data_IF_328357141424
#
_entry.id   IF_328357141424
#
_cell.length_a   1.000
_cell.length_b   1.000
_cell.length_c   1.000
_cell.angle_alpha   90.00
_cell.angle_beta   90.00
_cell.angle_gamma   90.00
#
_symmetry.space_group_name_H-M   'P 1'
#
loop_
_entity.id
_entity.type
_entity.pdbx_description
1 polymer ?
#
# COMPACT_ATOMS: atom_id res chain seq x y z
N UNK A 1 -2.48 -0.07 28.48
CA UNK A 1 -1.59 0.03 27.15
C UNK A 1 -0.78 1.73 28.12
N UNK A 2 0.18 1.38 28.20
CA UNK A 2 1.18 3.26 28.55
C UNK A 2 0.64 3.98 27.45
N UNK A 3 0.75 5.21 27.51
CA UNK A 3 0.00 6.53 26.61
C UNK A 3 1.12 6.25 25.47
N UNK A 4 2.46 6.04 26.08
CA UNK A 4 3.52 5.88 24.65
C UNK A 4 2.77 4.75 23.48
N UNK A 5 2.22 3.64 23.70
CA UNK A 5 2.06 2.81 23.28
C UNK A 5 0.65 3.13 22.10
N UNK A 6 0.28 4.15 22.75
CA UNK A 6 -1.05 4.49 21.83
C UNK A 6 -1.04 5.36 20.87
N UNK A 7 0.63 5.71 20.84
CA UNK A 7 0.83 6.81 20.14
C UNK A 7 1.11 6.07 18.61
N UNK A 8 2.07 5.23 18.77
CA UNK A 8 2.40 4.10 17.63
C UNK A 8 1.35 3.86 16.78
N UNK A 9 0.28 3.74 17.03
CA UNK A 9 -1.18 3.45 16.44
C UNK A 9 -2.27 4.13 16.19
N UNK A 10 -1.55 5.67 16.37
CA UNK A 10 -2.21 7.29 15.91
C UNK A 10 -1.34 7.62 14.87
N UNK A 11 -2.78 7.98 13.89
CA UNK A 11 -2.34 8.15 12.36
C UNK A 11 -1.50 9.90 12.70
N UNK A 12 -1.53 10.34 13.46
CA UNK A 12 -1.23 11.76 13.59
C UNK A 12 0.71 11.56 13.61
N UNK A 13 0.96 10.26 14.44
CA UNK A 13 2.06 10.17 14.57
C UNK A 13 3.28 10.22 13.33
N UNK A 14 2.88 9.74 12.22
CA UNK A 14 3.37 9.52 11.04
C UNK A 14 3.19 10.38 9.80
N UNK A 15 2.47 11.70 10.47
CA UNK A 15 2.71 13.11 9.67
C UNK A 15 3.27 13.56 8.58
N UNK A 16 4.47 13.05 9.48
CA UNK A 16 6.23 14.05 8.74
C UNK A 16 6.55 12.75 8.25
N UNK A 17 6.02 11.49 7.85
CA UNK A 17 7.20 10.83 7.57
C UNK A 17 7.10 10.79 6.12
N UNK A 18 8.08 10.63 5.23
CA UNK A 18 8.76 10.43 3.61
C UNK A 18 7.33 9.47 2.98
N UNK A 19 6.89 9.59 2.40
CA UNK A 19 5.42 9.17 1.39
C UNK A 19 5.58 7.75 0.77
N UNK A 20 5.16 6.91 0.95
CA UNK A 20 4.80 5.75 -0.05
C UNK A 20 3.97 5.86 -1.02
N UNK A 21 3.99 6.20 -2.35
CA UNK A 21 3.15 6.29 -3.23
C UNK A 21 2.25 5.39 -3.78
N UNK A 22 0.74 5.03 -3.93
CA UNK A 22 0.15 4.03 -4.89
C UNK A 22 -0.94 5.08 -5.68
N UNK A 23 -0.25 4.36 -7.28
CA UNK A 23 -1.11 5.39 -8.48
C UNK A 23 -2.07 4.23 -9.30
N UNK A 24 -3.04 3.95 -9.63
CA UNK A 24 -4.43 3.65 -10.59
C UNK A 24 -3.95 4.66 -11.52
N UNK A 25 -3.40 3.39 -12.55
CA UNK A 25 -3.05 4.44 -13.97
C UNK A 25 -3.33 3.68 -14.89
N UNK A 26 -4.04 3.87 -16.37
CA UNK A 26 -3.95 3.28 -17.55
C UNK A 26 -2.40 2.88 -18.08
N UNK A 27 -2.58 1.86 -18.35
CA UNK A 27 -1.03 1.06 -19.19
C UNK A 27 -0.10 1.97 -19.87
N UNK A 28 -1.10 2.76 -20.45
CA UNK A 28 -0.72 3.69 -22.19
C UNK A 28 -0.15 5.00 -21.59
N UNK A 29 -0.47 5.26 -20.34
CA UNK A 29 0.69 6.34 -19.56
C UNK A 29 2.17 5.74 -18.56
N UNK A 30 2.35 4.81 -19.45
CA UNK A 30 3.47 4.19 -18.52
C UNK A 30 4.67 3.65 -19.77
N UNK A 31 5.90 3.92 -19.75
CA UNK A 31 6.29 4.66 -18.84
C UNK A 31 6.02 6.36 -19.01
N UNK A 32 5.49 6.83 -18.06
CA UNK A 32 5.36 8.49 -18.04
C UNK A 32 5.03 9.18 -16.58
N UNK A 33 5.32 10.16 -16.65
CA UNK A 33 4.59 11.06 -15.50
C UNK A 33 3.66 10.54 -15.04
N UNK A 34 3.29 10.62 -13.83
CA UNK A 34 1.93 10.34 -12.80
C UNK A 34 1.61 11.44 -12.44
N UNK A 35 0.46 12.38 -12.24
CA UNK A 35 0.18 13.75 -11.91
C UNK A 35 -0.08 13.32 -10.55
N UNK A 36 0.22 14.38 -9.46
CA UNK A 36 0.18 13.95 -8.21
C UNK A 36 -1.05 13.93 -7.46
N UNK A 37 -2.19 14.63 -8.32
CA UNK A 37 -3.96 13.98 -7.94
C UNK A 37 -4.53 12.86 -7.97
N UNK A 38 -3.55 11.60 -8.53
CA UNK A 38 -3.64 10.13 -8.64
C UNK A 38 -2.73 9.31 -7.92
N UNK A 39 -1.65 10.40 -7.21
CA UNK A 39 -1.56 9.45 -6.07
C UNK A 39 -2.07 9.31 -4.51
N UNK A 40 -2.45 8.03 -4.00
CA UNK A 40 -2.57 7.49 -3.06
C UNK A 40 -1.45 7.51 -1.87
N UNK A 41 -1.26 8.05 -0.46
CA UNK A 41 -0.33 8.26 0.01
C UNK A 41 -0.56 7.44 0.99
N UNK A 42 0.86 6.59 2.02
CA UNK A 42 1.39 6.44 3.10
C UNK A 42 2.34 6.74 3.71
N UNK A 43 2.31 6.66 4.62
CA UNK A 43 3.59 6.91 5.56
C UNK A 43 4.69 5.29 5.20
N UNK A 44 6.35 6.09 5.19
CA UNK A 44 7.02 5.10 5.20
C UNK A 44 7.04 4.12 6.17
N UNK A 45 6.74 4.43 7.88
CA UNK A 45 6.54 3.37 8.69
C UNK A 45 5.54 2.75 8.55
N UNK A 46 4.54 3.01 8.29
CA UNK A 46 2.99 2.07 7.94
C UNK A 46 3.95 1.26 6.66
N UNK A 47 4.29 1.66 5.50
CA UNK A 47 4.63 0.70 4.39
C UNK A 47 5.83 -0.10 5.34
N UNK A 48 6.71 0.25 6.05
CA UNK A 48 7.91 -0.82 6.33
C UNK A 48 7.03 -1.82 6.81
N UNK A 49 5.82 -1.30 8.12
CA UNK A 49 4.74 -2.68 8.71
C UNK A 49 4.29 -3.18 7.88
N UNK A 50 3.92 -2.67 6.71
CA UNK A 50 3.08 -4.07 5.77
C UNK A 50 3.84 -4.70 5.43
N UNK A 51 5.02 -4.16 5.27
CA UNK A 51 6.33 -5.27 4.34
C UNK A 51 6.73 -6.42 5.63
N UNK A 52 6.77 -6.07 6.97
CA UNK A 52 6.90 -6.91 7.87
C UNK A 52 6.15 -7.55 8.65
N UNK A 53 4.68 -7.39 8.45
CA UNK A 53 3.78 -8.19 8.98
C UNK A 53 3.41 -9.13 7.43
N UNK A 54 3.59 -8.47 6.09
CA UNK A 54 3.60 -10.06 5.35
C UNK A 54 4.46 -10.75 5.41
N UNK A 55 6.22 -10.37 5.61
CA UNK A 55 6.94 -11.31 5.76
C UNK A 55 6.54 -12.19 7.08
N UNK A 56 6.36 -11.73 8.29
CA UNK A 56 6.19 -12.55 9.38
C UNK A 56 4.71 -13.56 9.18
N UNK A 57 3.92 -13.66 8.26
CA UNK A 57 2.79 -14.44 7.67
C UNK A 57 3.09 -15.35 6.32
N UNK A 58 4.46 -15.11 5.42
CA UNK A 58 5.11 -15.58 4.50
C UNK A 58 3.65 -14.99 3.12
N UNK A 59 3.51 -13.76 3.35
CA UNK A 59 3.02 -13.42 2.59
C UNK A 59 3.27 -12.85 0.92
N UNK A 60 2.85 -13.03 -0.21
CA UNK A 60 3.46 -13.29 -1.32
C UNK A 60 3.81 -11.98 -2.04
N UNK A 61 2.94 -10.83 -1.73
CA UNK A 61 3.37 -9.31 -2.12
C UNK A 61 4.53 -8.78 -1.24
N UNK A 62 5.13 -9.91 -0.11
CA UNK A 62 6.06 -8.86 0.32
C UNK A 62 7.51 -9.69 -0.26
N UNK A 63 7.32 -10.29 -0.93
CA UNK A 63 8.53 -11.25 -1.73
C UNK A 63 8.26 -10.26 -3.28
N UNK A 64 7.23 -10.11 -3.74
CA UNK A 64 7.02 -9.64 -4.80
C UNK A 64 7.43 -8.05 -5.44
N UNK A 65 7.02 -7.14 -3.97
CA UNK A 65 7.14 -5.73 -4.24
C UNK A 65 8.51 -5.58 -3.76
N UNK A 66 9.35 -4.87 -4.60
CA UNK A 66 10.70 -4.51 -4.53
C UNK A 66 10.59 -3.02 -3.61
N UNK A 67 11.32 -2.78 -2.11
CA UNK A 67 10.84 -1.54 -1.29
C UNK A 67 12.03 0.15 -2.22
N UNK A 68 12.66 -0.88 -2.93
CA UNK A 68 13.64 0.28 -3.60
C UNK A 68 13.21 1.26 -5.01
N UNK A 69 12.43 0.53 -5.57
CA UNK A 69 12.12 0.53 -7.22
C UNK A 69 10.94 0.43 -7.21
N UNK A 70 9.90 1.22 -7.91
CA UNK A 70 8.91 1.55 -8.32
C UNK A 70 8.07 0.12 -8.99
N UNK A 71 7.46 -0.18 -8.32
CA UNK A 71 6.88 -1.74 -9.25
C UNK A 71 5.64 -1.51 -10.02
N UNK A 72 5.55 -2.50 -10.52
CA UNK A 72 3.89 -1.81 -11.69
C UNK A 72 3.41 -3.54 -11.24
N UNK A 73 2.23 -3.38 -11.17
CA UNK A 73 1.28 -4.75 -10.44
C UNK A 73 -0.12 -4.79 -11.83
N UNK A 74 -0.35 -5.61 -12.28
CA UNK A 74 -1.53 -5.62 -13.08
C UNK A 74 -2.21 -6.33 -12.47
N UNK A 75 -3.55 -6.78 -13.04
CA UNK A 75 -5.30 -6.82 -12.48
C UNK A 75 -4.72 -8.41 -11.55
N UNK A 76 -4.21 -9.14 -12.47
CA UNK A 76 -4.17 -10.94 -11.33
C UNK A 76 -3.44 -10.54 -10.14
N UNK A 77 -2.13 -9.80 -10.10
CA UNK A 77 -1.15 -9.82 -9.24
C UNK A 77 -1.72 -8.35 -7.98
N UNK A 78 -2.48 -7.47 -9.03
CA UNK A 78 -3.49 -6.75 -7.59
C UNK A 78 -4.96 -7.72 -7.41
N UNK A 79 -5.38 -8.65 -8.02
CA UNK A 79 -5.74 -9.48 -7.00
C UNK A 79 -5.40 -10.29 -5.56
N UNK A 80 -4.06 -11.20 -6.35
CA UNK A 80 -3.93 -11.49 -5.23
C UNK A 80 -3.35 -10.47 -4.25
N UNK A 81 -2.60 -9.46 -4.35
CA UNK A 81 -2.53 -8.71 -3.32
C UNK A 81 -3.89 -7.98 -2.56
N UNK A 82 -5.03 -7.82 -2.87
CA UNK A 82 -5.70 -7.75 -2.72
C UNK A 82 -6.75 -8.69 -1.39
N UNK A 83 -6.40 -10.15 -1.49
CA UNK A 83 -6.49 -10.95 -0.71
C UNK A 83 -5.48 -10.73 0.29
N UNK A 84 -4.10 -10.71 0.24
CA UNK A 84 -3.43 -10.54 1.35
C UNK A 84 -3.61 -9.17 2.12
N UNK A 85 -4.02 -7.95 1.27
CA UNK A 85 -4.50 -7.11 2.07
C UNK A 85 -6.30 -6.81 3.05
N UNK A 86 -6.99 -7.72 2.49
CA UNK A 86 -7.95 -8.27 3.05
C UNK A 86 -7.58 -9.49 4.59
N UNK A 87 -6.86 -9.90 4.23
CA UNK A 87 -6.01 -10.93 5.55
C UNK A 87 -5.65 -10.09 6.48
N UNK A 88 -5.14 -9.37 6.08
CA UNK A 88 -4.22 -8.14 7.15
C UNK A 88 -4.85 -7.27 8.00
N UNK A 89 -6.34 -6.71 7.06
CA UNK A 89 -7.38 -6.17 7.48
C UNK A 89 -8.27 -7.09 8.68
N UNK A 90 -8.32 -8.47 8.51
CA UNK A 90 -8.65 -8.83 9.77
C UNK A 90 -7.66 -9.63 10.70
N UNK A 91 -6.60 -8.67 10.58
CA UNK A 91 -5.80 -9.67 11.51
C UNK A 91 -5.30 -8.50 12.88
N UNK A 92 -5.51 -7.15 11.95
CA UNK A 92 -5.25 -5.79 12.47
C UNK A 92 -5.95 -5.05 13.61
N UNK A 93 -5.30 -4.80 14.88
CA UNK A 93 -5.70 -4.02 16.18
C UNK A 93 -4.98 -2.95 16.07
N UNK A 94 -4.84 -1.82 15.06
CA UNK A 94 -4.15 -0.68 14.89
C UNK A 94 -4.91 0.25 13.71
N UNK A 95 -5.06 1.31 14.13
CA UNK A 95 -5.94 2.13 13.35
C UNK A 95 -5.09 2.80 12.33
N UNK A 96 -4.22 3.27 12.46
CA UNK A 96 -3.02 3.70 11.51
C UNK A 96 -2.68 2.82 10.85
N UNK A 97 -2.58 1.75 10.99
CA UNK A 97 -2.11 0.65 9.79
C UNK A 97 -3.83 0.38 9.03
N UNK A 98 -4.81 -0.17 9.63
CA UNK A 98 -6.20 0.02 9.05
C UNK A 98 -6.11 1.04 7.92
N UNK A 99 -6.11 2.02 8.08
CA UNK A 99 -5.96 3.48 7.40
C UNK A 99 -4.90 3.35 6.21
N UNK A 100 -3.81 2.88 6.15
CA UNK A 100 -2.70 2.60 5.26
C UNK A 100 -3.65 1.76 4.43
N UNK A 101 -4.23 0.54 4.46
CA UNK A 101 -4.29 -0.45 4.44
C UNK A 101 -5.77 -0.18 3.70
N UNK A 102 -6.65 0.70 3.95
CA UNK A 102 -7.91 1.24 3.09
C UNK A 102 -7.07 1.97 1.97
N UNK A 103 -6.15 2.89 2.46
CA UNK A 103 -5.83 3.68 0.87
C UNK A 103 -5.20 2.57 0.12
N UNK A 104 -4.70 1.80 -0.18
CA UNK A 104 -4.05 0.90 -0.68
C UNK A 104 -4.62 -0.07 -1.45
N UNK A 105 -6.04 -0.57 -0.75
CA UNK A 105 -7.10 -1.65 -1.47
C UNK A 105 -7.89 -0.61 -2.54
N UNK A 106 -8.26 1.15 -1.53
CA UNK A 106 -8.87 1.96 -3.08
C UNK A 106 -8.17 1.95 -4.07
N UNK A 107 -6.67 1.83 -4.34
CA UNK A 107 -5.74 1.98 -5.73
C UNK A 107 -6.56 0.76 -6.46
N UNK A 108 -5.91 -0.41 -5.61
CA UNK A 108 -6.09 -1.92 -5.91
C UNK A 108 -7.32 -2.20 -6.60
N UNK A 109 -8.46 -1.70 -5.77
CA UNK A 109 -9.62 -1.76 -6.34
C UNK A 109 -9.90 -0.79 -7.61
N UNK A 110 -9.57 0.29 -8.02
CA UNK A 110 -9.45 0.71 -8.90
C UNK A 110 -8.90 0.01 -10.62
N UNK A 111 -7.68 -0.69 -10.25
CA UNK A 111 -7.21 -2.23 -11.22
C UNK A 111 -7.86 -3.06 -11.15
N UNK A 112 -8.65 -3.62 -10.20
CA UNK A 112 -9.57 -4.88 -10.50
C UNK A 112 -10.49 -4.45 -11.40
N UNK A 113 -11.14 -3.40 -11.29
CA UNK A 113 -12.20 -2.91 -12.02
C UNK A 113 -12.37 -2.17 -13.44
N UNK A 114 -11.08 -2.20 -14.08
CA UNK A 114 -10.35 -2.00 -15.27
C UNK A 114 -9.31 -2.87 -15.73
N UNK A 115 -9.29 -3.33 -16.45
CA UNK A 115 -8.20 -4.27 -17.23
C UNK A 115 -7.26 -3.61 -17.73
N UNK A 116 -6.90 -2.41 -18.19
CA UNK A 116 -5.75 -1.66 -18.72
C UNK A 116 -5.52 -0.70 -18.09
N UNK A 117 -6.21 -0.58 -16.11
CA UNK A 117 -5.17 -0.01 -15.46
C UNK A 117 -4.18 -0.85 -14.78
N UNK A 118 -3.11 -0.35 -14.61
CA UNK A 118 -2.30 -0.73 -13.81
C UNK A 118 -2.05 -0.03 -12.36
N UNK A 119 -1.26 -0.75 -11.11
CA UNK A 119 -1.09 -0.25 -9.93
C UNK A 119 0.98 0.06 -9.82
N UNK A 120 0.92 1.55 -9.57
CA UNK A 120 2.20 1.61 -9.44
C UNK A 120 2.06 1.78 -8.14
N UNK A 121 3.40 1.13 -7.56
CA UNK A 121 3.80 1.16 -6.17
C UNK A 121 5.47 2.26 -6.20
N UNK A 122 5.12 3.37 -5.62
CA UNK A 122 6.42 4.82 -5.42
C UNK A 122 7.12 4.61 -4.52
N UNK A 123 8.08 3.29 -3.89
CA UNK A 123 8.94 3.50 -2.42
C UNK A 123 8.77 4.98 -1.83
N UNK A 124 9.64 5.13 -0.88
CA UNK A 124 9.83 6.21 -0.31
C UNK A 124 11.19 6.89 -1.18
#
# INVERSE_FOLDING_TARGET
MSENYKKLIQSSEFIDDEPVGFAAVNMDMLPGPIDEKFWGQISERLWSRLLSIGAAYDLHFSQAIEPIIDSVLGPEQCDSFNEELEFLSGIVNDPAFAEAIQVIRSEVSKVLNRKDMRLVISPP
#
